data_IF_352465094181
#
_entry.id   IF_352465094181
#
_cell.length_a   1.000
_cell.length_b   1.000
_cell.length_c   1.000
_cell.angle_alpha   90.00
_cell.angle_beta   90.00
_cell.angle_gamma   90.00
#
_symmetry.space_group_name_H-M   'P 1'
#
loop_
_entity.id
_entity.type
_entity.pdbx_description
1 polymer ?
#
# COMPACT_ATOMS: atom_id res chain seq x y z
N UNK A 1 -24.30 -14.72 -42.91
CA UNK A 1 -24.59 -14.96 -41.45
C UNK A 1 -23.95 -16.24 -40.56
N UNK A 2 -23.14 -16.56 -40.93
CA UNK A 2 -22.58 -17.65 -40.44
C UNK A 2 -21.03 -17.42 -39.86
N UNK A 3 -20.34 -16.19 -38.58
CA UNK A 3 -19.27 -15.76 -38.44
C UNK A 3 -19.07 -15.87 -36.62
N UNK A 4 -19.70 -16.94 -35.83
CA UNK A 4 -19.61 -16.56 -34.45
C UNK A 4 -19.32 -17.79 -33.60
N UNK A 5 -18.73 -18.73 -34.13
CA UNK A 5 -18.62 -19.99 -33.32
C UNK A 5 -17.31 -20.83 -33.11
N UNK A 6 -16.21 -20.11 -33.34
CA UNK A 6 -15.03 -20.50 -32.68
C UNK A 6 -13.72 -19.74 -32.31
N UNK A 7 -13.92 -18.67 -31.66
CA UNK A 7 -13.39 -18.07 -30.41
C UNK A 7 -13.38 -18.05 -29.04
N UNK A 8 -13.79 -19.42 -28.64
CA UNK A 8 -14.20 -20.06 -26.85
C UNK A 8 -13.23 -21.34 -26.99
N UNK A 9 -12.09 -21.78 -27.11
CA UNK A 9 -11.87 -22.73 -26.86
C UNK A 9 -9.84 -22.58 -26.78
N UNK A 10 -9.12 -22.01 -26.60
CA UNK A 10 -7.81 -21.77 -26.33
C UNK A 10 -7.34 -20.76 -25.38
N UNK A 11 -7.95 -20.01 -24.45
CA UNK A 11 -7.38 -18.78 -23.57
C UNK A 11 -7.83 -19.55 -21.82
N UNK A 12 -8.44 -21.09 -21.70
CA UNK A 12 -8.44 -21.46 -20.78
C UNK A 12 -7.38 -22.74 -20.17
N UNK A 13 -6.18 -23.00 -20.74
CA UNK A 13 -5.11 -23.99 -20.67
C UNK A 13 -3.93 -23.26 -20.21
N UNK A 14 -3.76 -22.50 -19.83
CA UNK A 14 -2.38 -21.55 -19.33
C UNK A 14 -2.40 -21.06 -18.36
N UNK A 15 -3.38 -21.12 -17.05
CA UNK A 15 -3.39 -20.75 -15.78
C UNK A 15 -3.02 -21.94 -15.13
N UNK A 16 -2.97 -23.36 -15.03
CA UNK A 16 -2.69 -24.49 -14.25
C UNK A 16 -1.48 -25.08 -14.73
N UNK A 17 -0.33 -24.48 -15.04
CA UNK A 17 1.00 -25.55 -14.65
C UNK A 17 1.92 -24.38 -13.82
N UNK A 18 1.05 -23.51 -12.75
CA UNK A 18 2.44 -22.67 -11.97
C UNK A 18 2.06 -23.81 -10.41
N UNK A 19 1.35 -24.77 -10.02
CA UNK A 19 1.69 -25.08 -8.44
C UNK A 19 1.91 -26.68 -8.46
N UNK A 20 2.76 -27.23 -9.46
CA UNK A 20 2.68 -28.23 -8.61
C UNK A 20 4.60 -28.31 -9.33
N UNK A 21 5.95 -27.29 -8.76
CA UNK A 21 6.86 -27.81 -8.66
C UNK A 21 6.84 -27.17 -7.52
N UNK A 22 7.55 -28.49 -6.28
CA UNK A 22 7.71 -28.01 -4.96
C UNK A 22 8.78 -27.32 -5.07
N UNK A 23 9.18 -26.42 -4.03
CA UNK A 23 10.47 -26.14 -4.00
C UNK A 23 11.15 -27.64 -2.81
N UNK A 24 12.33 -27.99 -3.41
CA UNK A 24 12.47 -29.11 -2.96
C UNK A 24 13.71 -28.28 -2.16
N UNK A 25 13.20 -28.32 -0.54
CA UNK A 25 14.11 -27.48 0.23
C UNK A 25 15.22 -28.48 0.13
N UNK A 26 16.31 -27.49 -0.62
CA UNK A 26 17.82 -28.17 -0.58
C UNK A 26 18.90 -27.32 0.56
N UNK A 27 18.84 -28.22 1.85
CA UNK A 27 19.57 -27.94 2.64
C UNK A 27 21.05 -27.98 2.23
N UNK A 28 21.82 -26.80 2.96
CA UNK A 28 23.21 -27.03 2.64
C UNK A 28 24.07 -27.27 1.15
N UNK A 29 24.19 -26.14 0.46
CA UNK A 29 25.01 -26.98 -0.62
C UNK A 29 25.54 -25.74 -1.50
N UNK A 30 26.88 -25.40 -1.88
CA UNK A 30 27.06 -24.08 -2.79
C UNK A 30 26.28 -24.33 -4.02
N UNK A 31 25.64 -23.13 -4.48
CA UNK A 31 24.63 -22.95 -5.75
C UNK A 31 26.23 -23.01 -6.85
N UNK A 32 26.17 -24.15 -7.57
CA UNK A 32 26.67 -23.68 -8.91
C UNK A 32 26.15 -23.00 -10.18
N UNK A 33 26.44 -21.66 -10.30
CA UNK A 33 26.07 -20.81 -11.16
C UNK A 33 25.66 -21.32 -12.60
N UNK A 34 27.30 -21.85 -12.87
CA UNK A 34 27.08 -22.47 -14.39
C UNK A 34 26.25 -23.74 -14.72
N UNK A 35 26.00 -24.50 -13.61
CA UNK A 35 24.78 -25.53 -13.88
C UNK A 35 23.49 -25.05 -14.26
N UNK A 36 22.96 -23.57 -13.09
CA UNK A 36 21.81 -23.14 -13.36
C UNK A 36 21.99 -22.47 -14.85
N UNK A 37 22.98 -22.20 -15.46
CA UNK A 37 23.15 -20.99 -16.82
C UNK A 37 23.17 -22.95 -17.79
N UNK A 38 23.72 -24.26 -18.17
CA UNK A 38 23.47 -25.03 -18.79
C UNK A 38 22.09 -25.54 -18.90
N UNK A 39 21.44 -25.33 -17.78
CA UNK A 39 19.68 -25.86 -17.73
C UNK A 39 19.43 -24.74 -18.52
N UNK A 40 19.64 -23.59 -18.60
CA UNK A 40 18.90 -22.21 -19.22
C UNK A 40 17.75 -21.53 -18.08
N UNK A 41 18.29 -21.61 -16.79
CA UNK A 41 17.44 -21.34 -15.50
C UNK A 41 18.18 -19.82 -15.86
N UNK A 42 17.94 -18.93 -16.62
CA UNK A 42 18.77 -17.95 -16.70
C UNK A 42 18.50 -16.52 -15.83
N UNK A 43 17.09 -16.79 -15.77
CA UNK A 43 16.44 -15.45 -14.46
C UNK A 43 16.94 -16.04 -13.22
N UNK A 44 17.10 -16.95 -12.59
CA UNK A 44 17.48 -17.51 -11.07
C UNK A 44 19.16 -17.60 -11.09
N UNK A 45 19.47 -17.48 -12.53
CA UNK A 45 21.28 -17.49 -12.75
C UNK A 45 21.85 -16.16 -12.38
N UNK A 46 21.00 -14.78 -12.86
CA UNK A 46 21.19 -13.57 -13.79
C UNK A 46 21.71 -13.03 -12.31
N UNK A 47 21.24 -12.68 -10.80
CA UNK A 47 21.66 -12.11 -9.65
C UNK A 47 22.97 -12.78 -9.37
N UNK A 48 23.32 -14.02 -9.28
CA UNK A 48 24.86 -14.68 -8.95
C UNK A 48 25.38 -14.36 -10.05
N UNK A 49 25.74 -14.06 -11.22
CA UNK A 49 26.64 -13.82 -12.14
C UNK A 49 26.74 -11.92 -11.48
N UNK A 50 25.60 -11.05 -11.78
CA UNK A 50 26.08 -10.10 -11.14
C UNK A 50 26.89 -9.76 -9.91
N UNK A 51 26.40 -11.08 -9.00
CA UNK A 51 27.51 -10.96 -8.02
C UNK A 51 28.70 -10.88 -8.24
N UNK A 52 29.06 -12.08 -8.78
CA UNK A 52 30.35 -12.67 -9.35
C UNK A 52 31.64 -11.68 -10.02
N UNK A 53 30.50 -10.78 -10.85
CA UNK A 53 30.94 -9.85 -11.80
C UNK A 53 31.63 -8.73 -11.06
N UNK A 54 30.79 -8.61 -9.55
CA UNK A 54 31.18 -7.49 -8.78
C UNK A 54 32.12 -7.62 -7.91
N UNK A 55 32.79 -9.40 -7.49
CA UNK A 55 33.47 -9.90 -6.96
C UNK A 55 34.74 -9.85 -7.25
N UNK A 56 34.34 -10.37 -8.89
CA UNK A 56 35.51 -10.34 -9.89
C UNK A 56 35.95 -9.51 -11.13
N UNK A 57 35.90 -8.18 -10.77
CA UNK A 57 34.97 -7.29 -11.86
C UNK A 57 37.07 -7.39 -12.88
N UNK A 58 38.03 -8.41 -13.06
CA UNK A 58 38.53 -8.66 -14.12
C UNK A 58 38.11 -9.58 -14.81
N UNK A 59 37.33 -10.56 -14.55
CA UNK A 59 37.40 -11.55 -15.00
C UNK A 59 36.27 -11.51 -16.02
N UNK A 60 36.48 -11.23 -17.41
CA UNK A 60 35.12 -10.67 -18.39
C UNK A 60 34.50 -11.85 -18.89
N UNK A 61 34.90 -13.30 -18.51
CA UNK A 61 33.88 -14.32 -19.12
C UNK A 61 32.84 -13.83 -18.51
N UNK A 62 32.70 -13.59 -17.02
CA UNK A 62 31.45 -13.40 -16.13
C UNK A 62 30.36 -12.34 -17.42
N UNK A 63 31.03 -11.13 -18.01
CA UNK A 63 30.04 -10.41 -18.58
C UNK A 63 29.19 -11.15 -19.75
N UNK A 64 29.91 -12.17 -20.44
CA UNK A 64 29.21 -12.50 -21.14
C UNK A 64 27.86 -13.45 -20.52
N UNK A 65 28.41 -14.37 -19.16
CA UNK A 65 27.34 -15.35 -18.86
C UNK A 65 25.97 -13.93 -18.25
N UNK A 66 26.53 -12.96 -17.90
CA UNK A 66 25.34 -12.03 -17.45
C UNK A 66 24.66 -11.49 -18.83
N UNK A 67 25.36 -11.08 -20.15
CA UNK A 67 24.60 -10.40 -20.81
C UNK A 67 23.91 -11.77 -21.58
N UNK A 68 24.45 -12.78 -21.66
CA UNK A 68 23.45 -13.85 -21.87
C UNK A 68 22.21 -13.85 -21.60
N UNK A 69 22.41 -13.93 -20.17
CA UNK A 69 21.27 -13.79 -18.67
C UNK A 69 20.24 -12.82 -19.16
N UNK A 70 20.35 -11.57 -19.18
CA UNK A 70 19.64 -10.21 -19.70
C UNK A 70 19.17 -10.90 -21.08
N UNK A 71 19.77 -11.11 -21.99
CA UNK A 71 19.28 -11.33 -23.51
C UNK A 71 17.82 -12.41 -23.40
N UNK A 72 18.31 -13.57 -22.65
CA UNK A 72 17.34 -14.65 -22.28
C UNK A 72 16.08 -14.42 -21.59
N UNK A 73 15.67 -13.38 -20.58
CA UNK A 73 15.55 -12.80 -20.33
C UNK A 73 14.64 -11.43 -20.41
N UNK A 74 14.68 -11.44 -21.71
CA UNK A 74 13.87 -10.29 -22.46
C UNK A 74 14.79 -8.59 -22.09
N UNK A 75 15.96 -8.75 -21.04
CA UNK A 75 15.85 -7.81 -20.58
C UNK A 75 16.90 -7.05 -21.45
N UNK A 76 16.66 -6.72 -22.71
CA UNK A 76 17.40 -6.23 -23.66
C UNK A 76 17.61 -4.52 -23.87
N UNK A 77 18.52 -4.07 -24.31
CA UNK A 77 19.69 -2.37 -23.95
C UNK A 77 21.07 -2.22 -24.28
N UNK A 78 21.36 -1.26 -24.13
CA UNK A 78 22.74 -0.80 -24.03
C UNK A 78 23.58 -1.42 -23.05
N UNK A 79 23.27 -1.96 -21.97
CA UNK A 79 24.23 -2.13 -20.63
C UNK A 79 24.40 -3.61 -20.99
N UNK A 80 23.62 -4.18 -22.02
CA UNK A 80 23.35 -5.93 -22.18
C UNK A 80 24.62 -5.81 -23.37
N UNK A 81 24.63 -4.84 -24.70
CA UNK A 81 24.88 -4.87 -25.80
C UNK A 81 26.98 -4.69 -25.08
N UNK A 82 27.47 -3.55 -24.41
CA UNK A 82 28.49 -3.45 -23.33
C UNK A 82 28.76 -4.64 -22.83
N UNK A 83 27.99 -5.45 -22.22
CA UNK A 83 28.38 -6.65 -21.26
C UNK A 83 29.14 -7.93 -22.51
N UNK A 84 28.29 -7.74 -23.48
CA UNK A 84 28.51 -8.88 -24.88
C UNK A 84 29.77 -8.05 -25.71
N UNK A 85 30.36 -7.04 -25.51
CA UNK A 85 31.14 -6.82 -25.86
C UNK A 85 32.46 -6.71 -25.84
N UNK A 86 32.95 -6.77 -24.39
CA UNK A 86 33.72 -6.47 -23.47
C UNK A 86 34.41 -7.74 -22.93
N UNK A 87 35.54 -8.56 -24.23
CA UNK A 87 36.13 -9.41 -24.24
C UNK A 87 37.71 -9.11 -24.82
N UNK A 88 38.38 -9.60 -24.15
CA UNK A 88 39.49 -9.76 -24.99
C UNK A 88 39.99 -10.25 -26.39
N UNK A 89 40.26 -9.97 -27.33
CA UNK A 89 40.07 -10.02 -28.61
C UNK A 89 39.56 -11.08 -29.34
N UNK A 90 40.69 -12.24 -28.70
CA UNK A 90 40.58 -13.49 -29.35
C UNK A 90 39.53 -14.28 -28.33
N UNK A 91 38.98 -14.27 -27.33
CA UNK A 91 38.37 -15.36 -26.44
C UNK A 91 37.25 -15.02 -26.53
N UNK A 92 36.09 -14.48 -27.57
CA UNK A 92 34.49 -13.87 -27.32
C UNK A 92 33.65 -15.40 -28.05
N UNK A 93 32.80 -15.95 -27.27
CA UNK A 93 32.28 -16.88 -27.47
C UNK A 93 31.77 -16.41 -28.91
N UNK A 94 31.53 -18.02 -29.53
CA UNK A 94 31.33 -17.51 -31.24
C UNK A 94 29.69 -17.24 -31.20
N UNK A 95 28.55 -17.79 -30.19
CA UNK A 95 27.17 -17.19 -30.21
C UNK A 95 26.50 -16.15 -29.42
N UNK A 96 28.20 -15.42 -29.03
CA UNK A 96 28.12 -13.59 -28.54
C UNK A 96 27.36 -13.17 -29.76
N UNK A 97 27.63 -13.45 -31.61
CA UNK A 97 26.93 -12.55 -32.45
C UNK A 97 25.77 -13.01 -32.44
N UNK A 98 25.11 -14.08 -32.16
CA UNK A 98 23.67 -14.08 -31.79
C UNK A 98 23.10 -13.78 -30.90
N UNK A 99 23.17 -13.50 -29.42
CA UNK A 99 22.83 -13.06 -28.71
C UNK A 99 22.92 -11.03 -28.60
N UNK A 100 23.57 -10.69 -29.20
CA UNK A 100 23.82 -9.79 -30.01
C UNK A 100 22.89 -9.28 -30.65
N UNK A 101 22.58 -10.08 -31.77
CA UNK A 101 21.98 -9.97 -32.80
C UNK A 101 20.35 -9.40 -32.38
N UNK A 102 19.77 -10.67 -31.40
CA UNK A 102 18.67 -10.87 -30.56
C UNK A 102 18.22 -9.55 -29.83
N UNK A 103 19.33 -9.12 -29.22
CA UNK A 103 19.11 -8.08 -28.42
C UNK A 103 18.89 -6.74 -29.12
N UNK A 104 19.55 -6.57 -30.69
CA UNK A 104 19.74 -5.22 -31.71
C UNK A 104 18.51 -5.55 -32.47
N UNK A 105 17.78 -7.20 -32.43
CA UNK A 105 16.55 -6.53 -33.21
C UNK A 105 15.35 -6.13 -32.44
N UNK A 106 15.80 -6.58 -30.43
CA UNK A 106 14.78 -5.85 -29.75
C UNK A 106 14.60 -4.94 -29.93
N UNK A 107 15.15 -4.41 -30.19
CA UNK A 107 15.64 -2.46 -30.03
C UNK A 107 15.21 -1.97 -31.55
N UNK A 108 15.09 -2.80 -32.68
CA UNK A 108 14.40 -2.29 -33.60
C UNK A 108 15.73 -1.74 -34.29
N UNK A 109 16.91 -2.30 -34.26
CA UNK A 109 18.00 -2.09 -35.30
C UNK A 109 18.42 -3.15 -35.82
N UNK A 110 17.28 -3.27 -36.82
CA UNK A 110 17.16 -4.56 -37.82
C UNK A 110 18.48 -4.52 -38.77
N UNK A 111 18.67 -3.56 -39.53
CA UNK A 111 19.74 -3.79 -40.35
C UNK A 111 21.15 -4.08 -39.52
N UNK A 112 21.16 -3.58 -38.23
CA UNK A 112 22.43 -4.09 -37.40
C UNK A 112 21.95 -6.09 -37.28
N UNK A 113 21.14 -6.15 -36.54
CA UNK A 113 20.93 -7.50 -36.21
C UNK A 113 20.60 -8.63 -37.45
N UNK A 114 20.11 -7.92 -38.53
CA UNK A 114 20.92 -9.14 -39.80
C UNK A 114 22.35 -9.08 -39.76
N UNK A 115 22.93 -8.21 -39.76
CA UNK A 115 24.61 -8.50 -40.09
C UNK A 115 24.86 -9.73 -38.70
N UNK A 116 24.71 -9.21 -37.62
CA UNK A 116 25.18 -10.21 -36.76
C UNK A 116 24.50 -12.00 -36.81
N UNK A 117 23.22 -12.09 -37.03
CA UNK A 117 22.66 -13.06 -37.32
C UNK A 117 23.51 -13.97 -38.58
N UNK A 118 23.81 -13.15 -39.30
CA UNK A 118 24.52 -13.62 -40.64
C UNK A 118 25.90 -14.11 -40.12
N UNK A 119 26.80 -13.11 -39.19
CA UNK A 119 28.16 -13.31 -38.93
C UNK A 119 27.92 -14.91 -37.88
N UNK A 120 26.87 -15.01 -37.26
CA UNK A 120 26.73 -16.17 -36.26
C UNK A 120 26.06 -17.09 -37.35
N UNK A 121 25.68 -17.02 -38.18
CA UNK A 121 25.57 -18.30 -38.88
C UNK A 121 26.48 -18.78 -40.13
N UNK A 122 27.65 -17.68 -40.26
CA UNK A 122 28.84 -18.56 -40.82
C UNK A 122 29.78 -19.38 -39.97
N UNK A 123 29.45 -19.58 -38.45
CA UNK A 123 30.04 -20.63 -37.67
C UNK A 123 29.28 -21.32 -37.05
N UNK A 124 27.73 -21.16 -36.88
CA UNK A 124 26.84 -22.13 -36.76
C UNK A 124 26.42 -23.24 -37.31
N UNK A 125 26.49 -24.08 -36.60
CA UNK A 125 26.16 -25.69 -37.31
C UNK A 125 24.26 -25.36 -37.92
N UNK A 126 23.76 -26.37 -39.27
CA UNK A 126 22.68 -26.52 -39.52
C UNK A 126 21.65 -27.11 -38.68
N UNK A 127 21.80 -27.64 -37.44
CA UNK A 127 21.23 -27.76 -36.30
C UNK A 127 21.03 -26.68 -35.54
N UNK A 128 21.76 -26.03 -34.90
CA UNK A 128 21.59 -24.98 -34.40
C UNK A 128 21.22 -23.62 -34.74
N UNK A 129 21.46 -23.32 -36.14
CA UNK A 129 20.29 -22.51 -36.65
C UNK A 129 18.64 -22.54 -37.03
N UNK A 130 18.69 -24.04 -37.12
CA UNK A 130 16.98 -24.71 -37.09
C UNK A 130 16.90 -23.99 -35.63
N UNK A 131 16.99 -24.88 -34.70
CA UNK A 131 17.12 -24.11 -33.46
C UNK A 131 16.26 -23.28 -32.95
N UNK A 132 17.11 -22.21 -33.15
CA UNK A 132 17.39 -20.71 -33.08
C UNK A 132 16.77 -20.04 -34.04
N UNK A 133 16.08 -20.47 -34.82
CA UNK A 133 15.31 -20.32 -35.97
C UNK A 133 15.54 -19.33 -36.29
N UNK A 134 17.37 -18.83 -36.96
CA UNK A 134 17.62 -17.61 -37.46
C UNK A 134 17.54 -17.04 -38.61
N UNK A 135 16.68 -18.49 -40.08
CA UNK A 135 16.44 -18.11 -40.76
C UNK A 135 14.82 -16.63 -40.86
N UNK A 136 14.02 -17.73 -39.99
CA UNK A 136 13.01 -16.79 -39.41
C UNK A 136 12.87 -15.33 -38.68
N UNK A 137 14.27 -15.41 -37.70
CA UNK A 137 14.85 -14.04 -37.34
C UNK A 137 15.01 -12.84 -38.56
N UNK A 138 16.13 -13.13 -39.33
CA UNK A 138 16.94 -12.60 -40.52
C UNK A 138 15.57 -12.42 -41.00
N UNK A 139 14.44 -13.30 -41.63
CA UNK A 139 13.30 -13.02 -42.27
C UNK A 139 12.52 -11.72 -42.08
N UNK A 140 12.37 -11.75 -40.34
CA UNK A 140 11.25 -10.79 -39.67
C UNK A 140 12.54 -9.05 -39.97
N UNK A 141 13.44 -9.35 -39.69
CA UNK A 141 14.47 -8.34 -40.00
C UNK A 141 14.27 -7.49 -40.89
N UNK A 142 14.17 -8.44 -42.13
CA UNK A 142 14.25 -7.85 -43.80
C UNK A 142 12.67 -7.31 -43.91
N UNK A 143 11.69 -7.80 -43.16
CA UNK A 143 9.84 -6.38 -43.02
C UNK A 143 10.08 -5.86 -41.86
N UNK A 144 11.38 -5.71 -41.09
CA UNK A 144 11.25 -4.87 -40.01
C UNK A 144 10.22 -5.26 -39.14
N UNK A 145 9.88 -6.58 -38.83
CA UNK A 145 8.97 -7.01 -37.36
C UNK A 145 9.78 -7.15 -36.29
N UNK A 146 9.62 -6.60 -35.58
CA UNK A 146 10.13 -7.53 -33.78
C UNK A 146 9.22 -8.36 -32.95
N UNK A 147 9.94 -9.45 -33.20
CA UNK A 147 9.12 -10.41 -32.25
C UNK A 147 9.21 -10.69 -30.80
N UNK A 148 10.32 -9.36 -30.72
CA UNK A 148 10.65 -9.64 -28.81
C UNK A 148 9.83 -8.72 -28.18
N UNK A 149 9.23 -8.93 -26.67
CA UNK A 149 8.73 -8.16 -25.89
C UNK A 149 9.78 -7.65 -25.13
N UNK A 150 10.17 -6.27 -24.73
CA UNK A 150 11.24 -5.85 -23.96
C UNK A 150 10.50 -5.70 -22.57
N UNK A 151 11.33 -6.85 -21.33
CA UNK A 151 11.16 -6.59 -20.18
C UNK A 151 11.82 -5.38 -19.48
N UNK A 152 11.34 -4.18 -19.04
CA UNK A 152 11.63 -3.53 -18.50
C UNK A 152 12.53 -3.18 -17.13
N UNK A 153 13.95 -3.12 -17.21
CA UNK A 153 14.87 -3.49 -16.19
C UNK A 153 14.20 -2.60 -14.76
N UNK A 154 13.62 -3.30 -14.01
CA UNK A 154 12.93 -2.89 -12.99
C UNK A 154 14.22 -1.47 -12.61
N UNK A 155 15.21 -1.10 -12.17
CA UNK A 155 15.84 -0.07 -11.96
C UNK A 155 15.63 1.07 -12.99
N UNK A 156 16.04 1.00 -14.33
CA UNK A 156 15.60 1.41 -15.72
C UNK A 156 14.17 2.14 -15.64
N UNK A 157 13.40 1.17 -14.85
CA UNK A 157 11.19 1.61 -14.65
C UNK A 157 11.38 2.43 -13.46
N UNK A 158 12.32 2.10 -12.39
CA UNK A 158 11.92 3.06 -11.39
C UNK A 158 12.79 4.54 -11.50
N UNK A 159 13.98 4.57 -12.40
CA UNK A 159 14.57 5.83 -12.71
C UNK A 159 13.37 6.34 -14.13
N UNK A 160 13.15 5.88 -14.78
CA UNK A 160 12.15 6.48 -15.58
C UNK A 160 10.98 6.91 -15.12
N UNK A 161 10.48 6.13 -14.11
CA UNK A 161 9.14 6.78 -12.89
C UNK A 161 9.96 7.93 -12.25
N UNK A 162 10.90 8.20 -11.96
CA UNK A 162 11.23 9.68 -11.18
C UNK A 162 12.24 10.12 -12.19
N UNK A 163 12.29 10.16 -13.13
CA UNK A 163 12.43 11.06 -14.37
C UNK A 163 11.30 12.12 -14.65
N UNK A 164 10.07 10.97 -15.16
CA UNK A 164 8.67 11.42 -15.66
C UNK A 164 8.35 12.02 -14.14
N UNK A 165 8.32 11.62 -12.76
CA UNK A 165 8.18 12.60 -11.76
C UNK A 165 8.63 14.11 -11.62
N UNK A 166 10.06 14.00 -11.99
CA UNK A 166 10.82 14.87 -12.29
C UNK A 166 10.40 15.88 -13.13
N UNK A 167 10.33 16.03 -14.67
CA UNK A 167 9.50 16.29 -15.60
C UNK A 167 8.69 16.73 -15.36
N UNK A 168 7.76 15.99 -14.71
CA UNK A 168 6.25 16.30 -14.35
C UNK A 168 6.17 17.48 -13.25
N UNK A 169 7.47 17.34 -12.48
CA UNK A 169 7.17 18.61 -11.30
C UNK A 169 8.08 19.98 -12.10
N UNK A 170 8.44 19.91 -13.10
CA UNK A 170 9.22 21.33 -13.83
C UNK A 170 7.92 21.18 -14.66
N UNK A 171 7.21 21.03 -15.46
CA UNK A 171 5.95 21.43 -16.27
C UNK A 171 4.97 21.60 -15.68
N UNK A 172 4.55 21.58 -14.36
CA UNK A 172 3.74 21.97 -12.90
C UNK A 172 4.24 23.52 -12.62
N UNK A 173 4.71 24.20 -13.01
CA UNK A 173 5.18 25.33 -12.68
C UNK A 173 4.68 26.30 -13.48
N UNK A 174 4.18 26.33 -14.17
CA UNK A 174 3.63 27.65 -14.67
C UNK A 174 1.51 27.06 -15.39
N UNK A 175 0.58 27.71 -14.84
CA UNK A 175 -0.12 27.80 -14.60
C UNK A 175 -0.80 26.37 -13.98
N UNK A 176 -1.60 25.96 -12.86
CA UNK A 176 -1.95 25.22 -12.80
C UNK A 176 -2.89 26.12 -11.28
N UNK A 177 -4.38 26.59 -12.14
CA UNK A 177 -5.38 26.94 -11.14
C UNK A 177 -5.86 26.13 -10.09
N UNK A 178 -5.47 26.19 -8.75
CA UNK A 178 -5.89 25.28 -7.85
C UNK A 178 -7.28 25.45 -7.55
N UNK A 179 -7.85 24.08 -8.08
CA UNK A 179 -9.65 24.71 -7.88
C UNK A 179 -9.66 23.44 -6.56
N UNK A 180 -10.57 24.81 -6.16
CA UNK A 180 -10.82 24.46 -4.62
C UNK A 180 -12.37 23.86 -4.56
N UNK A 181 -12.68 22.90 -3.64
CA UNK A 181 -13.57 22.18 -3.82
C UNK A 181 -14.67 23.20 -3.01
N UNK A 182 -15.90 22.94 -3.63
CA UNK A 182 -16.83 23.90 -3.45
C UNK A 182 -17.11 23.91 -1.38
N UNK A 183 -17.68 22.90 -1.38
CA UNK A 183 -17.63 22.32 0.19
C UNK A 183 -16.46 23.21 0.90
N UNK A 184 -14.93 23.57 0.20
CA UNK A 184 -14.44 24.00 0.93
C UNK A 184 -13.90 25.11 1.01
N UNK A 185 -15.07 26.02 0.44
CA UNK A 185 -14.84 27.38 0.14
C UNK A 185 -15.30 28.34 1.48
N UNK A 186 -16.60 27.66 1.89
CA UNK A 186 -17.09 28.55 2.91
C UNK A 186 -16.85 28.24 4.75
N UNK A 187 -15.79 26.35 4.46
CA UNK A 187 -15.63 25.99 5.37
C UNK A 187 -14.96 26.22 6.54
N UNK A 188 -15.12 26.13 8.11
CA UNK A 188 -14.10 26.87 8.95
C UNK A 188 -13.14 25.59 8.93
N UNK A 189 -11.76 25.74 9.12
CA UNK A 189 -10.74 25.04 9.06
C UNK A 189 -10.43 25.14 10.34
N UNK A 190 -9.30 24.56 11.14
CA UNK A 190 -8.16 24.56 11.69
C UNK A 190 -6.96 24.09 11.60
N UNK A 191 -6.17 25.40 10.45
CA UNK A 191 -5.22 24.66 9.67
C UNK A 191 -3.87 25.56 10.95
N UNK A 192 -3.37 24.65 12.02
CA UNK A 192 -1.79 25.86 12.77
C UNK A 192 -0.72 25.38 12.01
N UNK A 193 -0.36 26.57 12.20
CA UNK A 193 1.09 26.80 11.98
C UNK A 193 2.05 26.55 13.12
N UNK A 194 1.64 27.68 13.50
CA UNK A 194 3.02 27.89 14.64
C UNK A 194 1.54 27.78 15.75
N UNK A 195 1.47 28.27 17.62
CA UNK A 195 0.88 28.72 18.37
C UNK A 195 0.05 30.08 18.16
N UNK A 196 0.63 31.11 17.23
CA UNK A 196 0.07 32.62 17.12
C UNK A 196 -0.28 32.57 15.20
N UNK A 197 0.14 31.75 15.04
CA UNK A 197 -0.31 31.15 13.34
C UNK A 197 -1.23 30.40 13.18
N UNK A 198 -2.45 30.83 12.46
CA UNK A 198 -3.20 29.33 12.12
C UNK A 198 -4.37 30.40 10.99
N UNK A 199 -4.73 29.24 10.38
CA UNK A 199 -5.69 29.83 9.40
C UNK A 199 -6.92 29.25 9.35
N UNK A 200 -8.50 30.09 9.78
CA UNK A 200 -9.57 29.74 9.36
C UNK A 200 -10.57 29.12 8.22
N UNK A 201 -9.46 30.02 7.22
CA UNK A 201 -10.22 29.55 5.71
C UNK A 201 -9.40 29.17 4.60
N UNK A 202 -9.79 29.00 3.93
CA UNK A 202 -8.66 28.19 3.05
C UNK A 202 -8.41 29.54 2.02
N UNK A 203 -8.89 30.55 1.81
CA UNK A 203 -8.64 31.96 1.34
C UNK A 203 -7.04 32.52 1.98
N UNK A 204 -6.78 32.10 3.36
CA UNK A 204 -5.78 32.64 4.29
C UNK A 204 -3.87 32.23 3.73
N UNK A 205 -4.05 30.86 2.78
CA UNK A 205 -3.34 30.22 2.65
C UNK A 205 -2.13 31.59 1.97
N UNK A 206 -0.76 31.68 1.88
CA UNK A 206 -0.06 32.68 1.27
C UNK A 206 0.83 32.15 0.21
N UNK A 207 1.15 30.98 0.31
CA UNK A 207 1.72 29.76 -0.96
C UNK A 207 0.81 29.22 -1.52
N UNK A 208 0.54 29.44 -2.96
CA UNK A 208 -0.19 28.56 -3.99
C UNK A 208 0.22 26.77 -3.71
N UNK A 209 1.52 26.68 -3.49
CA UNK A 209 2.11 25.14 -3.24
C UNK A 209 1.02 24.27 -2.00
N UNK A 210 1.60 25.49 -0.79
CA UNK A 210 0.63 25.75 0.66
C UNK A 210 -0.47 24.80 -0.04
N UNK A 211 -1.70 25.61 -0.29
CA UNK A 211 -2.94 25.81 -0.82
C UNK A 211 -2.94 24.42 -1.13
N UNK A 212 -2.47 24.50 -2.64
CA UNK A 212 -2.57 23.25 -2.75
C UNK A 212 -2.34 21.86 -2.66
N UNK A 213 -1.60 21.85 -1.68
CA UNK A 213 -1.04 20.83 -0.87
C UNK A 213 -2.18 20.60 0.29
N UNK A 214 -2.75 21.68 0.88
CA UNK A 214 -3.46 21.61 2.00
C UNK A 214 -5.07 20.98 1.38
N UNK A 215 -5.16 21.31 -0.01
CA UNK A 215 -6.58 20.96 -0.44
C UNK A 215 -6.99 19.51 -0.69
N UNK A 216 -5.11 18.65 -1.11
CA UNK A 216 -5.26 17.11 -1.43
C UNK A 216 -4.71 16.99 0.11
N UNK A 217 -4.57 17.35 1.10
CA UNK A 217 -4.54 16.65 2.26
C UNK A 217 -5.93 16.45 2.99
N UNK A 218 -7.01 17.42 2.44
CA UNK A 218 -8.38 17.98 2.93
C UNK A 218 -9.31 16.92 1.99
N UNK A 219 -9.30 16.47 0.85
CA UNK A 219 -10.06 15.63 0.13
C UNK A 219 -9.57 14.34 0.61
N UNK A 220 -8.51 14.18 0.98
CA UNK A 220 -7.63 12.30 1.13
C UNK A 220 -8.28 12.57 2.74
N UNK A 221 -8.63 13.35 3.35
CA UNK A 221 -8.93 13.11 4.63
C UNK A 221 -10.96 13.30 5.14
N UNK A 222 -11.59 13.89 3.82
CA UNK A 222 -12.82 13.07 3.40
C UNK A 222 -13.19 11.72 2.60
N UNK A 223 -12.28 11.70 2.04
CA UNK A 223 -12.11 9.87 1.42
C UNK A 223 -11.78 8.95 2.52
N UNK A 224 -11.12 9.06 3.66
CA UNK A 224 -10.59 8.77 4.24
C UNK A 224 -11.73 8.27 5.53
N UNK A 225 -12.68 9.01 5.65
CA UNK A 225 -14.19 9.10 6.32
C UNK A 225 -14.92 8.00 5.54
N UNK A 226 -15.21 8.32 4.26
CA UNK A 226 -16.12 7.45 3.49
C UNK A 226 -15.30 5.90 3.54
N UNK A 227 -14.32 5.86 3.42
CA UNK A 227 -13.62 4.20 3.66
C UNK A 227 -13.66 3.38 4.88
N UNK A 228 -13.69 4.50 5.63
CA UNK A 228 -14.26 3.84 7.50
C UNK A 228 -15.25 3.76 7.20
N UNK A 229 -16.18 4.24 7.11
CA UNK A 229 -17.37 3.97 7.16
C UNK A 229 -18.01 2.62 6.14
N UNK A 230 -17.16 2.27 5.37
CA UNK A 230 -17.43 1.98 4.40
C UNK A 230 -17.06 -0.04 4.63
N UNK A 231 -15.71 0.46 5.44
CA UNK A 231 -15.39 -0.85 6.49
C UNK A 231 -16.20 -1.48 7.52
N UNK A 232 -16.92 -0.36 8.26
CA UNK A 232 -17.09 -0.34 9.50
C UNK A 232 -19.13 -1.31 8.43
N UNK A 233 -19.72 -0.93 7.53
CA UNK A 233 -20.51 -1.59 7.29
C UNK A 233 -19.93 -3.23 7.03
N UNK A 234 -18.84 -3.42 6.23
CA UNK A 234 -19.00 -4.69 5.77
C UNK A 234 -18.54 -5.44 7.20
N UNK A 235 -17.91 -4.93 8.20
CA UNK A 235 -17.62 -5.59 9.39
C UNK A 235 -19.05 -5.94 10.17
N UNK A 236 -19.80 -4.92 9.90
CA UNK A 236 -21.56 -5.52 10.76
C UNK A 236 -21.94 -6.24 9.43
N UNK A 237 -21.45 -6.39 8.45
CA UNK A 237 -22.18 -7.40 7.53
C UNK A 237 -21.85 -8.96 7.89
N UNK A 238 -20.24 -8.74 8.29
CA UNK A 238 -19.83 -10.39 8.24
C UNK A 238 -20.08 -10.46 9.59
N UNK A 239 -20.28 -9.51 10.55
CA UNK A 239 -20.61 -10.41 12.04
C UNK A 239 -22.43 -10.76 12.21
N UNK A 240 -22.68 -11.10 10.76
CA UNK A 240 -24.54 -11.06 10.37
C UNK A 240 -24.17 -12.42 9.51
N UNK A 241 -23.56 -12.79 9.06
CA UNK A 241 -23.07 -13.93 8.40
C UNK A 241 -22.84 -14.92 8.54
N UNK A 242 -23.39 -16.08 8.16
CA UNK A 242 -23.20 -17.56 9.05
C UNK A 242 -22.72 -18.86 7.93
N UNK A 243 -22.48 -18.22 6.31
CA UNK A 243 -21.89 -18.98 5.58
C UNK A 243 -20.27 -18.50 5.54
N UNK A 244 -19.37 -19.31 6.20
CA UNK A 244 -17.77 -19.53 5.91
C UNK A 244 -16.92 -18.61 4.68
N UNK A 245 -17.86 -19.10 3.58
CA UNK A 245 -17.49 -18.22 2.09
C UNK A 245 -17.42 -17.05 2.14
N UNK A 246 -19.16 -16.99 2.35
CA UNK A 246 -19.14 -15.14 2.58
C UNK A 246 -18.51 -14.28 3.80
N UNK A 247 -18.32 -15.35 4.98
CA UNK A 247 -17.51 -14.81 5.88
C UNK A 247 -15.89 -14.71 5.50
N UNK A 248 -15.19 -15.41 4.61
CA UNK A 248 -13.68 -15.08 4.03
C UNK A 248 -13.69 -13.75 2.85
N UNK A 249 -14.84 -13.80 2.07
CA UNK A 249 -14.97 -12.60 1.24
C UNK A 249 -15.05 -11.40 2.00
N UNK A 250 -15.89 -11.23 2.54
CA UNK A 250 -15.81 -10.28 3.52
C UNK A 250 -14.51 -9.21 4.32
N UNK A 251 -14.18 -10.34 4.78
CA UNK A 251 -12.74 -10.19 5.32
C UNK A 251 -11.67 -10.05 4.60
N UNK A 252 -11.54 -10.53 3.70
CA UNK A 252 -10.50 -10.07 1.88
C UNK A 252 -11.06 -9.10 1.60
N UNK A 253 -12.28 -8.50 1.65
CA UNK A 253 -12.54 -6.87 1.12
C UNK A 253 -12.42 -5.21 2.16
N UNK A 254 -12.20 -6.11 3.63
CA UNK A 254 -12.15 -5.53 4.88
C UNK A 254 -10.53 -4.86 5.07
N UNK A 255 -9.95 -6.31 4.67
CA UNK A 255 -8.09 -5.89 4.68
C UNK A 255 -7.51 -5.15 3.87
N UNK A 256 -8.40 -5.28 2.22
CA UNK A 256 -8.12 -4.24 1.41
C UNK A 256 -8.56 -2.88 1.81
N UNK A 257 -9.37 -2.41 2.40
CA UNK A 257 -10.01 -1.03 2.37
C UNK A 257 -9.21 -1.01 3.70
N UNK A 258 -8.71 -1.43 4.64
CA UNK A 258 -7.85 -0.80 5.58
C UNK A 258 -6.19 -0.97 5.27
N UNK A 259 -5.99 -1.35 4.32
CA UNK A 259 -4.50 -1.30 3.30
C UNK A 259 -4.66 0.40 2.69
N UNK A 260 -6.03 0.46 2.02
CA UNK A 260 -6.24 1.44 1.80
C UNK A 260 -6.78 2.87 2.16
N UNK A 261 -6.94 2.49 3.31
CA UNK A 261 -6.97 3.34 4.63
C UNK A 261 -5.70 3.93 4.48
N UNK A 262 -4.96 3.53 5.07
CA UNK A 262 -3.76 3.49 5.82
C UNK A 262 -2.87 4.41 4.52
N UNK A 263 -2.82 3.79 3.34
CA UNK A 263 -2.05 4.16 2.65
C UNK A 263 -2.45 6.01 2.33
N UNK A 264 -4.23 5.99 2.43
CA UNK A 264 -4.85 7.83 2.43
C UNK A 264 -4.32 8.56 2.93
N UNK A 265 -4.46 7.98 4.48
CA UNK A 265 -3.83 8.41 5.58
C UNK A 265 -2.60 9.10 5.81
N UNK A 266 -1.76 8.12 4.97
CA UNK A 266 -0.36 8.67 5.18
C UNK A 266 -0.01 9.55 4.00
N UNK A 267 -0.83 9.56 2.43
CA UNK A 267 -0.82 10.58 1.82
C UNK A 267 -1.53 12.19 2.12
N UNK A 268 -2.57 12.06 3.27
CA UNK A 268 -3.39 13.07 3.58
C UNK A 268 -2.31 13.69 4.51
N UNK A 269 -1.49 12.92 5.40
CA UNK A 269 -0.08 13.69 6.19
C UNK A 269 0.65 14.24 5.74
N UNK A 270 1.24 13.69 4.93
CA UNK A 270 1.99 14.22 3.95
C UNK A 270 1.91 15.44 3.72
N UNK A 271 0.72 15.72 2.53
CA UNK A 271 0.08 16.88 2.03
C UNK A 271 -0.31 18.05 3.07
N UNK A 272 -0.59 17.85 4.15
CA UNK A 272 -0.72 18.47 5.31
C UNK A 272 0.35 18.96 5.86
N UNK A 273 1.49 18.10 6.14
CA UNK A 273 2.74 18.69 6.44
C UNK A 273 3.43 19.67 6.01
N UNK A 274 3.25 19.02 4.46
CA UNK A 274 4.27 20.11 3.58
C UNK A 274 3.83 21.22 3.30
N UNK A 275 1.86 21.58 3.77
CA UNK A 275 1.49 22.59 3.64
C UNK A 275 1.83 22.94 4.59
N UNK A 276 1.90 23.08 5.58
CA UNK A 276 2.58 23.48 6.81
C UNK A 276 3.77 23.93 6.61
N UNK A 277 5.03 22.77 6.21
CA UNK A 277 5.96 23.56 6.19
C UNK A 277 6.50 24.74 5.13
N UNK A 278 5.52 24.66 3.84
CA UNK A 278 5.36 25.69 2.77
C UNK A 278 4.86 27.25 3.84
N UNK A 279 4.14 27.67 4.57
CA UNK A 279 3.53 28.51 5.17
C UNK A 279 4.50 29.03 5.92
N UNK A 280 5.13 27.87 6.93
CA UNK A 280 5.98 28.10 8.23
C UNK A 280 6.88 29.27 7.45
N UNK A 281 7.68 28.91 6.17
CA UNK A 281 8.73 29.40 5.55
C UNK A 281 8.15 30.23 5.17
N UNK A 282 6.92 30.84 4.66
CA UNK A 282 6.49 31.98 4.41
C UNK A 282 6.81 33.26 5.24
N UNK A 283 5.72 32.64 6.44
CA UNK A 283 5.92 33.20 7.67
C UNK A 283 7.18 33.75 8.70
N UNK A 284 8.42 32.63 8.31
CA UNK A 284 9.28 33.15 8.66
C UNK A 284 9.83 34.57 8.02
N UNK A 285 9.19 35.09 6.62
CA UNK A 285 10.00 36.09 6.16
C UNK A 285 9.11 37.21 6.48
N UNK A 286 7.87 36.67 7.11
CA UNK A 286 6.51 38.03 6.77
C UNK A 286 7.32 39.08 7.89
N UNK A 287 6.47 40.18 7.75
CA UNK A 287 6.61 41.06 8.67
C UNK A 287 5.33 41.07 9.54
N UNK A 288 5.67 41.92 10.78
CA UNK A 288 4.79 41.92 11.93
C UNK A 288 3.31 41.97 12.15
N UNK A 289 3.35 43.25 11.20
CA UNK A 289 1.81 43.77 10.91
C UNK A 289 1.06 42.90 9.81
N UNK A 290 1.95 42.52 8.94
CA UNK A 290 1.04 40.88 8.21
C UNK A 290 0.48 39.55 9.34
N UNK A 291 1.08 39.58 10.80
CA UNK A 291 0.79 38.44 11.54
C UNK A 291 -0.61 39.42 12.44
N UNK A 292 -0.61 40.52 12.64
CA UNK A 292 -1.57 41.39 13.22
C UNK A 292 -3.13 41.59 12.25
N UNK A 293 -2.64 41.63 10.85
CA UNK A 293 -3.74 41.41 9.84
C UNK A 293 -4.23 40.23 10.00
N UNK A 294 -3.88 38.98 10.07
CA UNK A 294 -4.49 37.67 10.03
C UNK A 294 -4.86 37.27 11.45
N UNK A 295 -4.19 37.59 12.60
CA UNK A 295 -5.44 37.17 13.65
C UNK A 295 -6.32 38.60 13.93
N UNK A 296 -6.59 39.63 13.38
CA UNK A 296 -7.88 40.83 13.43
C UNK A 296 -8.86 39.87 12.26
N UNK A 297 -8.57 39.37 11.22
CA UNK A 297 -8.78 38.43 10.27
C UNK A 297 -9.61 37.57 10.96
N UNK A 298 -8.83 36.29 11.43
CA UNK A 298 -9.43 35.84 12.62
C UNK A 298 -10.59 35.86 13.27
N UNK A 299 -10.58 36.33 14.27
CA UNK A 299 -11.42 37.48 15.10
C UNK A 299 -12.64 37.93 14.32
N UNK A 300 -12.81 38.25 12.70
CA UNK A 300 -13.57 38.58 12.40
C UNK A 300 -14.20 37.69 12.16
N UNK A 301 -13.66 36.63 11.76
CA UNK A 301 -14.28 35.07 11.01
C UNK A 301 -14.71 34.39 11.60
N UNK A 302 -14.33 34.54 13.20
CA UNK A 302 -14.93 33.99 14.56
C UNK A 302 -16.14 34.32 14.82
N UNK A 303 -16.57 35.80 15.15
CA UNK A 303 -17.40 36.27 14.82
C UNK A 303 -18.82 35.99 14.03
N UNK A 304 -18.47 36.19 12.71
CA UNK A 304 -19.21 36.19 12.03
C UNK A 304 -19.44 34.25 11.76
N UNK A 305 -18.52 33.88 11.73
CA UNK A 305 -19.55 32.05 12.26
C UNK A 305 -20.67 32.03 13.49
N UNK A 306 -19.97 32.42 14.61
CA UNK A 306 -21.00 32.88 16.16
C UNK A 306 -22.40 33.31 15.39
N UNK A 307 -22.39 34.26 14.65
CA UNK A 307 -23.57 35.13 14.10
C UNK A 307 -24.27 33.97 13.21
N UNK A 308 -23.74 33.54 12.58
CA UNK A 308 -24.24 32.67 11.64
C UNK A 308 -25.10 31.46 12.59
N UNK A 309 -24.60 30.80 13.38
CA UNK A 309 -24.62 29.56 14.60
C UNK A 309 -25.80 30.39 15.01
N UNK A 310 -25.69 31.41 15.86
CA UNK A 310 -27.35 32.11 15.99
C UNK A 310 -28.26 32.78 15.37
N UNK A 311 -28.43 32.66 14.22
CA UNK A 311 -29.29 33.10 13.46
C UNK A 311 -30.02 31.66 12.71
N UNK A 312 -29.30 30.21 12.98
CA UNK A 312 -29.82 29.70 12.62
C UNK A 312 -30.48 28.94 13.78
N UNK A 313 -29.96 29.34 14.97
CA UNK A 313 -31.04 28.73 16.08
C UNK A 313 -31.88 29.72 16.80
N UNK A 314 -32.31 30.79 15.68
CA UNK A 314 -33.70 31.61 16.19
C UNK A 314 -35.15 30.87 16.35
N UNK A 315 -35.75 30.84 17.26
CA UNK A 315 -36.90 30.49 17.31
C UNK A 315 -37.73 30.33 16.28
N UNK A 316 -38.89 29.42 16.23
CA UNK A 316 -39.76 29.24 15.42
C UNK A 316 -40.70 30.22 16.28
N UNK A 317 -40.79 31.82 15.51
CA UNK A 317 -41.94 32.49 16.15
C UNK A 317 -43.84 31.87 15.69
N UNK A 318 -44.18 31.00 16.99
CA UNK A 318 -45.41 30.84 16.66
C UNK A 318 -46.07 31.95 17.14
N UNK A 319 -47.65 31.75 16.46
CA UNK A 319 -48.33 33.03 16.40
C UNK A 319 -49.20 33.36 17.71
N UNK A 320 -48.85 34.69 17.94
CA UNK A 320 -49.30 35.28 19.42
C UNK A 320 -51.20 34.83 19.81
N UNK A 321 -50.97 33.86 20.78
CA UNK A 321 -52.26 33.63 21.29
C UNK A 321 -51.63 33.79 22.95
N UNK A 322 -53.42 34.42 23.55
CA UNK A 322 -53.21 35.15 25.18
C UNK A 322 -53.31 33.61 25.78
N UNK A 323 -52.54 34.22 27.17
CA UNK A 323 -52.87 33.56 28.13
C UNK A 323 -53.87 33.49 28.90
N UNK A 324 -54.24 32.42 29.92
CA UNK A 324 -54.12 32.09 31.04
C UNK A 324 -53.38 30.89 31.69
N UNK A 325 -52.74 31.31 33.01
CA UNK A 325 -53.05 30.92 34.51
C UNK A 325 -52.84 29.20 34.68
N UNK A 326 -51.54 29.18 35.33
CA UNK A 326 -51.34 28.35 36.41
C UNK A 326 -51.48 27.26 36.47
N UNK A 327 -50.65 26.40 37.87
CA UNK A 327 -50.93 25.39 38.47
C UNK A 327 -49.76 24.45 39.01
N UNK A 328 -48.82 24.29 39.70
CA UNK A 328 -48.09 24.08 40.82
C UNK A 328 -47.57 22.76 40.64
N UNK A 329 -46.50 22.57 40.99
CA UNK A 329 -45.83 21.43 42.00
C UNK A 329 -44.63 20.52 41.72
N UNK A 330 -43.49 20.03 42.26
CA UNK A 330 -43.36 20.17 43.25
C UNK A 330 -41.91 19.31 42.72
N UNK A 331 -40.86 20.02 43.15
CA UNK A 331 -39.15 19.39 43.65
C UNK A 331 -39.56 18.26 44.91
N UNK A 332 -38.55 17.31 44.42
CA UNK A 332 -37.62 16.86 45.52
C UNK A 332 -36.94 15.43 45.46
N UNK A 333 -35.58 15.93 45.83
CA UNK A 333 -34.65 14.58 46.54
C UNK A 333 -34.19 13.12 45.23
N UNK A 334 -33.75 12.55 44.93
CA UNK A 334 -32.14 12.64 45.46
C UNK A 334 -31.83 10.98 45.87
N UNK A 335 -30.48 10.43 45.37
CA UNK A 335 -29.49 9.34 45.76
C UNK A 335 -29.19 8.17 45.23
N UNK A 336 -28.78 8.00 44.59
CA UNK A 336 -27.53 6.38 44.65
C UNK A 336 -27.82 5.35 44.58
N UNK A 337 -27.08 4.60 43.20
CA UNK A 337 -26.97 3.45 43.53
C UNK A 337 -27.05 1.92 44.11
N UNK A 338 -27.45 0.84 43.97
CA UNK A 338 -26.69 -0.60 43.87
C UNK A 338 -27.15 -1.32 42.93
N UNK A 339 -25.89 -2.13 42.90
CA UNK A 339 -25.63 -3.08 41.90
C UNK A 339 -26.57 -4.59 41.92
N UNK A 340 -27.02 -5.31 41.42
CA UNK A 340 -26.79 -6.67 40.81
C UNK A 340 -27.77 -7.42 40.24
N UNK A 341 -26.88 -8.48 39.39
CA UNK A 341 -27.67 -9.44 38.65
C UNK A 341 -28.16 -10.29 39.31
N UNK A 342 -28.93 -11.59 38.99
CA UNK A 342 -27.79 -12.76 37.79
C UNK A 342 -28.51 -13.01 36.39
N UNK A 343 -28.08 -13.33 35.38
CA UNK A 343 -27.86 -14.31 34.74
C UNK A 343 -28.99 -15.24 34.30
N UNK A 344 -29.48 -16.05 32.86
CA UNK A 344 -28.78 -16.34 31.76
C UNK A 344 -29.67 -16.46 30.64
N UNK A 345 -29.31 -16.37 29.33
CA UNK A 345 -28.85 -17.72 28.85
C UNK A 345 -27.72 -17.24 27.61
N UNK A 346 -27.14 -18.58 26.96
CA UNK A 346 -26.53 -18.43 26.32
C UNK A 346 -26.60 -19.03 24.81
N UNK A 347 -26.34 -18.33 24.21
CA UNK A 347 -26.28 -19.25 22.59
C UNK A 347 -24.84 -20.11 22.24
N UNK A 348 -25.14 -21.20 21.83
CA UNK A 348 -23.64 -22.61 21.98
C UNK A 348 -22.55 -22.27 21.07
N UNK A 349 -21.12 -21.81 21.19
CA UNK A 349 -20.14 -22.99 20.65
C UNK A 349 -20.43 -23.16 19.16
N UNK A 350 -19.91 -22.35 18.75
CA UNK A 350 -18.61 -23.17 17.62
C UNK A 350 -17.60 -23.47 17.99
N UNK A 351 -17.08 -24.91 19.22
CA UNK A 351 -16.40 -25.71 19.39
C UNK A 351 -15.37 -25.98 18.14
N UNK A 352 -14.24 -25.53 17.57
CA UNK A 352 -12.70 -26.33 17.63
C UNK A 352 -11.36 -25.33 17.28
N UNK A 353 -12.51 -23.86 16.93
CA UNK A 353 -11.60 -23.34 15.50
C UNK A 353 -10.51 -22.23 16.39
N UNK A 354 -9.18 -22.69 16.81
CA UNK A 354 -8.17 -21.35 17.39
C UNK A 354 -8.01 -20.43 16.51
N UNK A 355 -8.05 -19.26 17.21
CA UNK A 355 -8.17 -17.52 16.81
C UNK A 355 -6.73 -17.31 17.37
N UNK A 356 -6.15 -16.41 16.35
CA UNK A 356 -5.23 -15.48 16.97
C UNK A 356 -5.91 -13.96 16.95
N UNK A 357 -5.85 -13.56 18.46
CA UNK A 357 -5.89 -12.19 18.42
C UNK A 357 -4.55 -11.62 19.33
N UNK A 358 -4.50 -10.15 19.10
CA UNK A 358 -3.07 -9.20 19.42
C UNK A 358 -3.45 -8.63 20.97
N UNK A 359 -3.26 -9.21 22.08
CA UNK A 359 -3.13 -8.60 23.23
C UNK A 359 -2.14 -7.37 23.48
N UNK A 360 -3.35 -6.15 23.77
CA UNK A 360 -2.48 -4.57 23.75
C UNK A 360 -2.42 -4.29 25.20
N UNK A 361 -3.02 -5.28 26.18
CA UNK A 361 -2.77 -4.99 27.27
C UNK A 361 -3.70 -5.45 28.54
N UNK A 362 -2.89 -5.66 29.51
CA UNK A 362 -3.68 -6.27 30.53
C UNK A 362 -3.49 -5.63 31.82
N UNK A 363 -5.11 -5.01 32.15
CA UNK A 363 -5.48 -4.26 33.49
C UNK A 363 -5.66 -5.27 34.90
N UNK A 364 -5.96 -4.53 36.01
CA UNK A 364 -6.77 -5.15 36.98
C UNK A 364 -7.00 -4.00 37.81
N UNK A 365 -6.96 -2.59 37.26
CA UNK A 365 -7.53 -1.60 37.54
C UNK A 365 -7.97 -0.41 35.81
N UNK A 366 -8.83 0.52 36.39
CA UNK A 366 -9.55 1.60 35.57
C UNK A 366 -7.92 1.71 34.66
N UNK A 367 -7.83 1.85 33.23
CA UNK A 367 -7.05 2.42 32.18
C UNK A 367 -6.46 3.64 32.77
N UNK A 368 -5.09 4.04 32.58
CA UNK A 368 -4.49 5.17 32.79
C UNK A 368 -4.82 5.99 31.47
N UNK A 369 -4.69 7.67 31.84
CA UNK A 369 -5.38 8.18 31.21
C UNK A 369 -4.38 8.35 29.19
N UNK A 370 -3.42 8.23 29.60
CA UNK A 370 -2.29 8.33 28.35
C UNK A 370 -2.99 6.98 27.49
N UNK A 371 -2.93 5.55 28.18
CA UNK A 371 -3.48 4.57 27.66
C UNK A 371 -5.22 4.47 27.10
N UNK A 372 -5.89 5.24 28.09
CA UNK A 372 -7.51 5.57 26.90
C UNK A 372 -7.26 6.51 26.00
N UNK A 373 -6.09 7.88 25.83
CA UNK A 373 -5.90 8.30 24.78
C UNK A 373 -5.07 7.74 23.73
N UNK A 374 -4.60 6.85 23.59
CA UNK A 374 -3.69 5.78 22.59
C UNK A 374 -4.56 4.88 22.27
N UNK A 375 -5.82 4.13 23.24
CA UNK A 375 -7.03 3.48 23.11
C UNK A 375 -7.81 3.96 22.27
N UNK A 376 -8.35 5.01 22.42
CA UNK A 376 -9.04 6.04 21.77
C UNK A 376 -8.38 6.21 20.10
N UNK A 377 -7.35 6.14 20.24
CA UNK A 377 -6.63 6.91 18.80
C UNK A 377 -6.38 5.30 18.41
N UNK A 378 -6.50 3.98 18.57
CA UNK A 378 -5.76 2.94 17.89
C UNK A 378 -7.25 2.37 17.53
N UNK A 379 -8.78 2.80 18.55
CA UNK A 379 -10.03 2.77 18.35
C UNK A 379 -10.81 3.03 16.68
N UNK A 380 -10.00 4.86 16.61
CA UNK A 380 -9.96 4.73 15.26
C UNK A 380 -10.01 4.06 14.09
N UNK A 381 -9.18 3.18 14.16
CA UNK A 381 -8.90 2.40 12.93
C UNK A 381 -9.19 0.99 12.98
N UNK A 382 -9.39 0.07 14.80
CA UNK A 382 -9.39 -0.82 14.56
C UNK A 382 -10.34 -1.56 15.65
N UNK A 383 -11.01 -2.43 15.37
CA UNK A 383 -11.85 -2.57 16.96
C UNK A 383 -11.18 -2.90 18.22
N UNK A 384 -11.24 -2.92 19.75
CA UNK A 384 -10.99 -2.97 20.35
C UNK A 384 -11.48 -3.82 21.12
N UNK A 385 -11.58 -5.05 21.54
CA UNK A 385 -12.38 -6.33 21.96
C UNK A 385 -11.66 -6.18 23.27
N UNK A 386 -12.38 -6.43 24.53
CA UNK A 386 -12.42 -7.02 25.86
C UNK A 386 -12.80 -8.05 26.40
N UNK A 387 -12.54 -9.10 27.22
CA UNK A 387 -12.64 -9.89 28.04
C UNK A 387 -12.04 -10.01 29.51
N UNK A 388 -12.40 -10.49 30.07
CA UNK A 388 -11.88 -10.84 31.96
C UNK A 388 -11.31 -12.32 31.84
N UNK A 389 -9.91 -12.29 31.85
CA UNK A 389 -9.28 -13.64 31.81
C UNK A 389 -9.54 -14.48 34.23
N UNK A 390 -9.18 -15.39 33.84
CA UNK A 390 -9.53 -16.56 34.90
C UNK A 390 -8.73 -15.90 36.33
N UNK A 391 -7.93 -15.14 36.05
CA UNK A 391 -7.04 -14.32 37.37
C UNK A 391 -7.80 -12.45 37.58
N UNK A 392 -9.12 -12.22 37.17
CA UNK A 392 -10.22 -11.43 36.90
C UNK A 392 -9.44 -10.36 36.66
N UNK A 393 -8.39 -10.19 35.58
CA UNK A 393 -7.60 -8.92 34.23
C UNK A 393 -8.83 -8.26 33.55
N UNK A 394 -8.57 -7.34 33.14
CA UNK A 394 -9.20 -7.08 31.98
C UNK A 394 -8.30 -7.14 30.84
N UNK A 395 -8.35 -7.90 29.56
CA UNK A 395 -7.50 -8.05 28.66
C UNK A 395 -8.24 -7.40 27.56
N UNK A 396 -7.30 -6.59 26.65
CA UNK A 396 -7.98 -5.62 25.67
C UNK A 396 -6.91 -6.52 24.53
N UNK A 397 -7.60 -6.45 23.48
CA UNK A 397 -7.07 -7.27 22.34
C UNK A 397 -7.78 -6.96 21.42
N UNK A 398 -7.40 -6.38 20.02
CA UNK A 398 -7.08 -6.62 18.53
C UNK A 398 -7.37 -7.47 17.15
N UNK A 399 -7.98 -7.40 16.43
CA UNK A 399 -7.95 -8.58 15.55
C UNK A 399 -8.69 -10.00 15.60
N UNK A 400 -8.94 -10.83 15.09
CA UNK A 400 -9.76 -11.92 15.14
C UNK A 400 -8.97 -12.51 14.18
N UNK A 401 -7.39 -13.28 14.14
CA UNK A 401 -6.94 -14.13 12.91
C UNK A 401 -7.00 -15.69 12.84
N UNK A 402 -7.17 -16.24 11.57
CA UNK A 402 -7.12 -17.83 12.08
C UNK A 402 -5.45 -18.06 11.46
N UNK A 403 -4.64 -17.14 10.70
CA UNK A 403 -3.32 -17.50 10.57
C UNK A 403 -2.20 -16.67 11.13
N UNK A 404 -0.92 -17.10 11.63
CA UNK A 404 -0.47 -16.65 12.79
C UNK A 404 0.91 -15.90 11.87
N UNK A 405 1.04 -15.61 10.69
CA UNK A 405 1.82 -15.20 9.95
C UNK A 405 1.11 -13.47 9.80
N UNK A 406 -0.24 -13.72 9.67
CA UNK A 406 -1.25 -12.56 9.87
C UNK A 406 -1.22 -11.58 11.02
N UNK A 407 -1.23 -12.46 12.29
CA UNK A 407 -1.46 -12.11 13.85
C UNK A 407 0.48 -11.37 13.50
N UNK A 408 1.40 -11.92 13.66
CA UNK A 408 2.52 -11.35 13.47
C UNK A 408 2.61 -10.23 12.90
N UNK A 409 1.68 -9.82 11.52
CA UNK A 409 1.69 -8.70 10.86
C UNK A 409 1.37 -7.58 11.44
N UNK A 410 0.20 -8.24 12.28
CA UNK A 410 -0.64 -6.99 13.01
C UNK A 410 0.35 -6.55 14.42
N UNK A 411 0.95 -7.47 14.74
CA UNK A 411 1.04 -7.30 16.04
C UNK A 411 2.55 -6.08 15.71
N UNK A 412 3.42 -6.17 14.84
CA UNK A 412 4.43 -5.53 14.32
C UNK A 412 3.78 -3.79 13.79
N UNK A 413 2.70 -3.72 13.02
CA UNK A 413 2.09 -2.62 12.76
C UNK A 413 1.49 -2.02 14.03
N UNK A 414 0.67 -2.64 15.05
CA UNK A 414 0.07 -2.39 16.34
C UNK A 414 1.60 -1.50 17.40
N UNK A 415 2.78 -2.22 17.07
CA UNK A 415 3.75 -1.77 17.94
C UNK A 415 4.37 -1.01 17.48
N UNK A 416 4.39 -0.76 15.57
CA UNK A 416 4.84 0.95 14.85
C UNK A 416 3.88 1.88 15.79
N UNK A 417 2.54 1.48 15.61
CA UNK A 417 1.52 2.24 16.32
C UNK A 417 1.52 3.06 18.04
N UNK A 418 2.83 2.35 18.58
CA UNK A 418 3.16 2.72 19.75
C UNK A 418 2.87 2.00 21.10
N UNK A 419 2.26 0.84 20.74
CA UNK A 419 1.91 -0.47 21.76
C UNK A 419 3.15 -1.24 21.65
N UNK A 420 3.95 -1.14 22.33
CA UNK A 420 5.31 -2.02 21.75
C UNK A 420 5.48 -3.23 22.42
N UNK A 421 4.17 -2.88 23.54
CA UNK A 421 4.35 -4.68 24.22
C UNK A 421 2.87 -5.50 23.66
N UNK A 422 2.55 -5.00 22.24
CA UNK A 422 1.67 -5.85 22.17
C UNK A 422 2.07 -7.15 21.37
N UNK A 423 1.51 -8.73 21.81
CA UNK A 423 1.96 -9.44 21.88
C UNK A 423 0.80 -10.86 21.42
N UNK A 424 0.94 -11.24 20.41
CA UNK A 424 -0.14 -12.59 19.57
C UNK A 424 -0.50 -13.58 20.82
N UNK A 425 -1.87 -14.16 21.13
CA UNK A 425 -2.59 -14.93 21.77
C UNK A 425 -2.96 -15.65 20.82
N UNK A 426 -3.41 -16.90 21.00
CA UNK A 426 -4.21 -17.95 20.85
C UNK A 426 -5.38 -18.04 21.37
N UNK A 427 -6.68 -18.08 21.22
CA UNK A 427 -8.01 -18.42 22.42
C UNK A 427 -8.71 -19.54 21.06
N UNK A 428 -8.81 -20.59 22.03
CA UNK A 428 -9.89 -21.67 21.67
C UNK A 428 -11.09 -22.30 22.42
N UNK A 429 -12.38 -21.66 22.26
CA UNK A 429 -13.07 -22.45 22.63
C UNK A 429 -13.33 -20.72 24.37
N UNK A 430 -13.39 -19.79 23.84
CA UNK A 430 -12.66 -18.81 25.13
C UNK A 430 -12.12 -18.58 25.94
N UNK A 431 -11.13 -19.70 25.72
CA UNK A 431 -9.74 -19.64 26.61
C UNK A 431 -8.34 -20.01 25.94
N UNK A 432 -7.79 -18.58 26.40
CA UNK A 432 -6.45 -18.87 26.07
C UNK A 432 -5.28 -20.19 26.25
N UNK A 433 -5.03 -20.38 24.80
CA UNK A 433 -3.97 -21.77 24.74
C UNK A 433 -2.48 -21.34 24.65
N UNK A 434 -1.46 -21.99 24.52
CA UNK A 434 0.06 -21.75 23.99
C UNK A 434 0.01 -21.54 22.95
N UNK A 435 0.84 -20.80 21.94
CA UNK A 435 1.09 -20.52 20.58
C UNK A 435 1.37 -21.89 20.09
N UNK A 436 2.40 -22.69 21.21
CA UNK A 436 2.88 -23.87 19.88
C UNK A 436 1.89 -24.96 19.85
N UNK A 437 0.76 -25.24 20.67
CA UNK A 437 -0.20 -25.35 20.54
C UNK A 437 -1.43 -25.42 19.92
N UNK A 438 -1.34 -24.39 19.86
CA UNK A 438 -1.96 -23.81 18.59
C UNK A 438 -1.52 -23.56 17.46
N UNK A 439 -0.24 -23.43 16.84
CA UNK A 439 0.20 -23.91 15.76
C UNK A 439 0.33 -25.20 15.54
N UNK A 440 0.38 -26.33 16.73
CA UNK A 440 -0.02 -27.64 16.02
C UNK A 440 -1.26 -28.24 15.88
N UNK A 441 -2.60 -27.55 15.85
CA UNK A 441 -3.81 -27.57 16.00
C UNK A 441 -4.36 -27.11 14.76
N UNK A 442 -3.72 -26.40 13.71
CA UNK A 442 -3.66 -25.05 12.89
C UNK A 442 -2.53 -25.50 11.54
N UNK A 443 -1.50 -26.33 11.71
CA UNK A 443 -0.99 -26.97 11.16
C UNK A 443 -0.22 -25.96 10.41
N UNK A 444 0.32 -25.00 11.29
CA UNK A 444 0.85 -23.58 10.86
C UNK A 444 2.42 -23.75 11.40
#
# INVERSE_FOLDING_TARGET
MIIEKHIQSNIFLIIIVLLTCGFPAYANGNIDVYELFKQKRYEEALPYFDSLRTLNPTDYSLNYYTGVCLTETNRFGEKTIQLLQQYESDNAPYDTNYFLAKNQHALNNFKIATSFYNEFSKLATKIERKELQIDKLTGLCKKSINPFTVSEDPEIFLNRLNEKRKANKEKVREKEIVEIPAELIDTTINFIISSEIYYSRIGQFKTNQGKKNFIGGWTNAGLLKILMQEVDSLRTEYSKSYSSENKHYLSTKVLDLEQKIMRTKNLSDEKLMLANKLEAEWWKKAQEDEKWKLAAQNDSIRKADEEKIMKQQLPVILPQMEEPADTTAQLTNSTTIQETEPITEVPESTANQVVFKIQIGKYNTQLPESTKKLFKKISVLRKIDQYTDENNYIVYTIGELTNIKDAVKLQNQIRQESVKDAFVIAIKDGKRIPLNEALKLTGQ
#
